data_IF_972394292851
#
_entry.id   IF_972394292851
#
_cell.length_a   1.000
_cell.length_b   1.000
_cell.length_c   1.000
_cell.angle_alpha   90.00
_cell.angle_beta   90.00
_cell.angle_gamma   90.00
#
_symmetry.space_group_name_H-M   'P 1'
#
loop_
_entity.id
_entity.type
_entity.pdbx_description
1 polymer ?
#
# COMPACT_ATOMS: atom_id res chain seq x y z
N UNK A 1 28.71 11.91 -19.30
CA UNK A 1 27.88 11.96 -18.37
C UNK A 1 28.17 10.81 -17.41
N UNK A 2 28.70 10.57 -16.75
CA UNK A 2 29.18 9.75 -15.54
C UNK A 2 28.90 10.46 -14.23
N UNK A 3 28.91 9.75 -13.43
CA UNK A 3 28.70 10.01 -12.16
C UNK A 3 27.54 10.71 -11.10
N UNK A 4 26.32 10.19 -11.16
CA UNK A 4 25.41 10.12 -9.86
C UNK A 4 24.68 8.83 -9.79
N UNK A 5 25.31 7.55 -9.56
CA UNK A 5 24.98 6.23 -8.97
C UNK A 5 25.55 6.58 -7.64
N UNK A 6 25.71 7.33 -6.65
CA UNK A 6 25.83 6.96 -5.21
C UNK A 6 26.11 5.61 -4.76
N UNK A 7 26.63 5.11 -4.14
CA UNK A 7 26.27 3.59 -3.73
C UNK A 7 25.08 3.29 -3.23
N UNK A 8 23.96 2.92 -3.44
CA UNK A 8 23.01 2.42 -2.93
C UNK A 8 22.95 1.60 -1.86
N UNK A 9 23.55 1.98 -0.68
CA UNK A 9 23.50 1.14 0.50
C UNK A 9 22.47 0.42 0.83
N UNK A 10 22.51 -0.70 -0.16
CA UNK A 10 21.04 -1.79 -0.65
C UNK A 10 21.32 -2.72 1.00
N UNK A 11 20.43 -2.45 1.72
CA UNK A 11 20.14 -3.38 3.15
C UNK A 11 20.08 -4.91 2.64
N UNK A 12 20.37 -5.44 2.55
CA UNK A 12 20.44 -7.28 2.12
C UNK A 12 19.90 -7.50 3.74
N UNK A 13 18.52 -7.22 3.69
CA UNK A 13 17.87 -7.99 5.12
C UNK A 13 17.74 -9.31 5.39
N UNK A 14 18.01 -10.50 4.42
CA UNK A 14 18.60 -11.53 4.34
C UNK A 14 19.82 -12.40 4.02
N UNK A 15 20.39 -12.99 4.86
CA UNK A 15 21.72 -13.98 4.65
C UNK A 15 21.16 -14.63 3.35
N UNK A 16 22.45 -15.39 3.22
CA UNK A 16 22.09 -16.52 1.84
C UNK A 16 21.36 -17.78 2.52
N UNK A 17 21.45 -17.95 4.09
CA UNK A 17 20.50 -19.16 4.40
C UNK A 17 18.77 -18.75 5.07
N UNK A 18 18.50 -17.56 4.31
CA UNK A 18 17.63 -17.24 4.03
C UNK A 18 17.26 -16.33 5.93
N UNK A 19 18.04 -15.99 6.92
CA UNK A 19 17.59 -15.68 8.38
C UNK A 19 17.97 -14.09 7.86
N UNK A 20 17.59 -13.39 9.15
CA UNK A 20 17.81 -11.68 8.81
C UNK A 20 19.22 -11.62 9.64
N UNK A 21 19.49 -10.43 8.89
CA UNK A 21 21.03 -9.79 9.47
C UNK A 21 20.82 -9.09 10.43
N UNK A 22 21.83 -8.69 11.38
CA UNK A 22 21.80 -8.40 12.84
C UNK A 22 21.15 -6.71 12.26
N UNK A 23 21.79 -5.65 11.12
CA UNK A 23 21.24 -4.73 11.35
C UNK A 23 19.30 -4.79 10.47
N UNK A 24 19.06 -6.06 9.74
CA UNK A 24 17.74 -6.09 9.51
C UNK A 24 16.77 -6.42 10.85
N UNK A 25 17.31 -6.99 11.84
CA UNK A 25 16.82 -7.03 13.03
C UNK A 25 16.89 -5.48 14.02
N UNK A 26 17.47 -5.06 13.78
CA UNK A 26 18.08 -3.73 14.33
C UNK A 26 17.07 -2.62 13.60
N UNK A 27 16.37 -2.87 12.37
CA UNK A 27 15.35 -1.80 11.79
C UNK A 27 14.14 -2.92 11.79
N UNK A 28 14.18 -3.60 12.38
CA UNK A 28 12.74 -4.39 12.45
C UNK A 28 12.43 -4.19 13.76
N UNK A 29 13.12 -3.90 14.91
CA UNK A 29 13.04 -2.75 16.30
C UNK A 29 12.60 -1.52 16.29
N UNK A 30 13.39 -0.64 15.34
CA UNK A 30 12.51 0.37 15.03
C UNK A 30 11.79 0.38 14.19
N UNK A 31 10.75 0.12 13.61
CA UNK A 31 9.84 -0.28 12.65
C UNK A 31 8.95 -0.38 14.08
N UNK A 32 8.89 -1.20 14.84
CA UNK A 32 8.07 -1.88 16.24
C UNK A 32 8.00 -0.28 16.95
N UNK A 33 8.67 0.02 17.03
CA UNK A 33 8.99 1.15 18.15
C UNK A 33 8.56 2.44 17.30
N UNK A 34 8.65 2.77 15.73
CA UNK A 34 7.71 3.68 14.95
C UNK A 34 6.08 3.37 14.92
N UNK A 35 5.71 2.38 15.09
CA UNK A 35 4.59 1.72 15.00
C UNK A 35 3.69 2.20 16.55
N UNK A 36 4.64 1.58 17.54
CA UNK A 36 3.99 1.72 19.10
C UNK A 36 4.02 3.15 19.70
N UNK A 37 4.79 4.19 18.93
CA UNK A 37 4.79 5.58 18.73
C UNK A 37 3.75 6.05 17.98
N UNK A 38 2.37 5.61 17.29
CA UNK A 38 1.56 6.19 16.22
C UNK A 38 2.92 7.30 15.31
N UNK A 39 3.93 7.01 14.59
CA UNK A 39 4.77 7.48 14.00
C UNK A 39 4.56 6.61 12.53
N UNK A 40 3.06 5.97 12.46
CA UNK A 40 3.36 5.47 10.93
C UNK A 40 1.73 5.80 10.13
N UNK A 41 1.76 5.62 8.91
CA UNK A 41 0.66 5.24 8.20
C UNK A 41 0.67 4.92 6.68
N UNK A 42 -0.11 4.46 5.89
CA UNK A 42 -0.36 3.46 5.28
C UNK A 42 -0.77 4.01 4.34
N UNK A 43 -0.43 4.02 2.50
CA UNK A 43 -0.67 4.64 1.28
C UNK A 43 -0.78 3.24 0.26
N UNK A 44 -2.15 3.42 0.34
CA UNK A 44 -2.36 2.14 -1.20
C UNK A 44 -2.94 3.01 -2.34
N UNK A 45 -1.86 2.70 -3.28
CA UNK A 45 -2.11 3.55 -4.51
C UNK A 45 -3.25 2.47 -5.56
N UNK A 46 -4.42 3.07 -5.56
CA UNK A 46 -4.81 2.10 -6.33
C UNK A 46 -5.57 2.81 -7.54
N UNK A 47 -4.79 3.41 -8.07
CA UNK A 47 -5.54 4.17 -9.49
C UNK A 47 -5.22 3.78 -10.68
N UNK A 48 -4.99 2.52 -10.90
CA UNK A 48 -5.05 1.32 -11.72
C UNK A 48 -6.45 0.35 -11.76
N UNK A 49 -6.96 0.50 -13.08
CA UNK A 49 -7.60 -0.92 -13.02
C UNK A 49 -7.31 -2.20 -13.49
N UNK A 50 -7.75 -3.28 -13.32
CA UNK A 50 -7.30 -4.56 -12.96
C UNK A 50 -7.34 -5.44 -14.27
N UNK A 51 -7.38 -4.34 -15.80
CA UNK A 51 -7.72 -4.68 -17.25
C UNK A 51 -6.65 -5.74 -17.59
N UNK A 52 -5.51 -5.95 -16.75
CA UNK A 52 -4.30 -7.03 -17.49
C UNK A 52 -4.59 -8.05 -16.66
N UNK A 53 -5.65 -8.46 -15.33
CA UNK A 53 -5.98 -9.46 -14.35
C UNK A 53 -7.58 -10.14 -15.19
N UNK A 54 -8.10 -9.87 -16.13
CA UNK A 54 -9.00 -9.65 -16.78
C UNK A 54 -10.26 -9.43 -16.56
N UNK A 55 -10.34 -8.06 -15.68
CA UNK A 55 -11.54 -7.88 -15.31
C UNK A 55 -11.48 -5.96 -15.19
N UNK A 56 -12.51 -5.20 -15.79
CA UNK A 56 -12.40 -3.50 -15.50
C UNK A 56 -12.57 -3.32 -13.94
N UNK A 57 -12.33 -3.65 -13.57
CA UNK A 57 -13.01 -3.22 -11.72
C UNK A 57 -11.51 -2.50 -11.21
N UNK A 58 -11.24 -1.59 -10.44
CA UNK A 58 -10.18 -1.19 -9.60
C UNK A 58 -9.19 -3.09 -9.24
N UNK A 59 -8.24 -2.32 -9.59
CA UNK A 59 -7.13 -3.53 -9.01
C UNK A 59 -7.45 -3.96 -7.49
N UNK A 60 -7.88 -3.29 -6.61
CA UNK A 60 -7.77 -3.58 -4.75
C UNK A 60 -8.73 -4.70 -4.81
N UNK A 61 -9.80 -4.63 -5.97
CA UNK A 61 -10.74 -5.02 -5.82
C UNK A 61 -10.76 -7.09 -6.53
N UNK A 62 -10.07 -6.99 -7.25
CA UNK A 62 -9.48 -8.44 -7.55
C UNK A 62 -9.57 -9.16 -6.42
N UNK A 63 -10.17 -10.33 -6.53
CA UNK A 63 -10.27 -11.51 -5.48
C UNK A 63 -9.47 -12.66 -5.78
N UNK A 64 -8.87 -13.02 -4.63
CA UNK A 64 -7.76 -14.05 -4.56
C UNK A 64 -9.01 -14.95 -3.71
N UNK A 65 -9.18 -16.06 -4.40
CA UNK A 65 -10.63 -16.87 -3.69
C UNK A 65 -11.41 -16.20 -2.74
N UNK A 66 -11.56 -16.06 -1.92
CA UNK A 66 -13.02 -15.41 -1.12
C UNK A 66 -12.86 -14.04 -0.89
N UNK A 67 -11.31 -13.67 -1.30
CA UNK A 67 -11.24 -11.76 -0.41
C UNK A 67 -10.45 -10.96 -1.52
N UNK A 68 -11.48 -9.85 -1.38
CA UNK A 68 -10.29 -8.65 -2.35
C UNK A 68 -8.80 -8.43 -1.89
N UNK A 69 -7.92 -8.32 -2.91
CA UNK A 69 -6.87 -7.55 -2.55
C UNK A 69 -6.68 -6.53 -1.28
N UNK A 70 -7.69 -5.54 -1.30
CA UNK A 70 -7.87 -4.78 0.06
C UNK A 70 -8.14 -5.46 1.10
N UNK A 71 -8.74 -6.31 1.32
CA UNK A 71 -8.56 -7.16 2.49
C UNK A 71 -7.89 -7.62 2.85
N UNK A 72 -6.73 -7.93 2.26
CA UNK A 72 -5.67 -8.69 2.35
C UNK A 72 -4.62 -7.85 2.98
N UNK A 73 -4.60 -6.29 2.77
CA UNK A 73 -4.07 -5.35 3.12
C UNK A 73 -4.39 -4.96 4.42
N UNK A 74 -5.91 -4.50 4.52
CA UNK A 74 -6.47 -4.45 5.99
C UNK A 74 -6.11 -5.31 7.17
N UNK A 75 -6.36 -6.95 6.62
CA UNK A 75 -6.06 -7.45 7.70
C UNK A 75 -4.84 -7.23 8.43
N UNK A 76 -3.58 -7.31 7.73
CA UNK A 76 -1.85 -6.58 7.68
C UNK A 76 -2.46 -5.64 8.71
N UNK A 77 -3.26 -4.61 8.21
CA UNK A 77 -2.82 -2.98 8.99
C UNK A 77 -3.72 -3.47 10.67
N UNK A 78 -5.17 -4.36 10.62
CA UNK A 78 -5.47 -4.48 11.72
C UNK A 78 -4.76 -5.59 12.86
N UNK A 79 -4.26 -6.38 12.21
CA UNK A 79 -3.19 -7.03 12.79
C UNK A 79 -2.28 -6.12 13.84
N UNK A 80 -1.45 -5.35 12.59
CA UNK A 80 -0.85 -4.54 13.45
C UNK A 80 -1.02 -3.46 14.37
N UNK A 81 -2.49 -2.86 14.27
CA UNK A 81 -3.37 -2.09 14.99
C UNK A 81 -3.18 -2.32 16.47
N UNK A 82 -3.66 -3.89 16.79
CA UNK A 82 -4.12 -4.49 17.82
C UNK A 82 -3.12 -5.33 18.61
N UNK A 83 -1.46 -5.48 17.03
CA UNK A 83 -0.50 -5.99 18.30
C UNK A 83 0.36 -4.71 19.24
N UNK A 84 0.77 -3.74 18.31
CA UNK A 84 0.79 -2.87 18.81
C UNK A 84 0.54 -1.45 19.89
N UNK A 85 -0.93 -2.09 19.88
CA UNK A 85 -2.10 -0.97 20.42
C UNK A 85 -2.01 0.58 19.72
N UNK A 86 -1.58 0.81 18.69
CA UNK A 86 -1.73 2.00 17.69
C UNK A 86 -2.39 2.07 17.26
N UNK A 87 -2.99 3.58 16.78
CA UNK A 87 -4.05 3.74 15.19
C UNK A 87 -3.18 4.22 13.81
N UNK A 88 -3.61 3.50 13.07
CA UNK A 88 -2.97 3.50 11.85
C UNK A 88 -4.00 3.66 10.72
N UNK A 89 -3.70 5.27 10.05
CA UNK A 89 -4.24 6.61 9.28
C UNK A 89 -4.23 5.41 7.78
N UNK A 90 -4.95 5.08 7.31
CA UNK A 90 -4.24 4.70 5.73
C UNK A 90 -5.36 5.60 4.71
N UNK A 91 -4.75 5.80 3.90
CA UNK A 91 -4.67 6.57 2.99
C UNK A 91 -4.77 6.04 1.41
N UNK A 92 -5.87 6.17 0.26
CA UNK A 92 -5.85 5.41 -0.48
C UNK A 92 -6.37 6.15 -1.78
N UNK A 93 -5.04 6.60 -2.33
CA UNK A 93 -4.95 6.65 -3.72
C UNK A 93 -5.88 6.35 -4.96
N UNK A 94 -6.78 6.74 -5.71
CA UNK A 94 -7.21 6.60 -6.46
C UNK A 94 -6.99 7.55 -8.20
N UNK A 95 -7.46 6.88 -8.93
CA UNK A 95 -7.71 7.77 -10.27
C UNK A 95 -9.57 7.51 -10.53
N UNK A 96 -9.44 8.95 -11.41
CA UNK A 96 -10.94 9.34 -11.92
C UNK A 96 -12.15 8.08 -12.28
N UNK A 97 -11.25 6.88 -12.49
CA UNK A 97 -11.60 5.61 -13.25
C UNK A 97 -11.84 4.62 -11.87
N UNK A 98 -11.44 5.02 -10.91
CA UNK A 98 -10.84 4.07 -9.71
C UNK A 98 -12.66 4.24 -8.60
N UNK A 99 -12.27 5.64 -8.40
CA UNK A 99 -12.62 6.57 -7.63
C UNK A 99 -13.84 5.61 -6.93
N UNK A 100 -15.34 6.19 -7.53
CA UNK A 100 -16.47 6.14 -6.54
C UNK A 100 -16.94 4.26 -6.49
N UNK A 101 -16.21 3.17 -7.51
CA UNK A 101 -15.63 2.55 -7.20
C UNK A 101 -15.24 1.51 -5.27
N UNK A 102 -14.57 2.44 -5.29
CA UNK A 102 -13.54 1.95 -4.12
C UNK A 102 -14.27 2.99 -3.16
N UNK A 103 -14.39 3.72 -3.24
CA UNK A 103 -15.21 4.58 -1.87
C UNK A 103 -16.72 3.96 -1.65
N UNK A 104 -17.90 3.46 -2.35
CA UNK A 104 -18.85 2.42 -2.03
C UNK A 104 -18.01 1.10 -1.69
N UNK A 105 -17.43 1.06 -2.08
CA UNK A 105 -16.89 -0.53 -1.90
C UNK A 105 -16.23 -0.89 -0.18
N UNK A 106 -15.26 0.39 0.25
CA UNK A 106 -15.24 0.91 1.61
C UNK A 106 -16.40 1.00 2.48
N UNK A 107 -17.34 1.87 1.87
CA UNK A 107 -18.62 2.44 2.74
C UNK A 107 -19.52 1.69 3.52
N UNK A 108 -19.74 1.05 2.01
CA UNK A 108 -20.56 -0.77 2.38
C UNK A 108 -19.67 -1.76 3.18
N UNK A 109 -18.47 -1.31 3.55
CA UNK A 109 -17.95 -2.49 4.99
C UNK A 109 -17.71 -1.65 5.82
N UNK A 110 -18.33 -0.28 5.85
CA UNK A 110 -18.22 0.51 7.28
C UNK A 110 -16.27 0.98 7.60
N UNK A 111 -15.93 1.33 6.47
CA UNK A 111 -14.60 1.49 5.99
C UNK A 111 -13.68 0.78 6.50
N UNK A 112 -14.06 -0.71 7.16
CA UNK A 112 -13.35 -1.83 7.66
C UNK A 112 -13.13 -1.10 9.17
N UNK A 113 -13.60 -0.31 10.28
CA UNK A 113 -13.16 0.03 11.39
C UNK A 113 -12.63 0.85 11.35
N UNK A 114 -11.81 1.34 10.08
CA UNK A 114 -10.62 1.77 10.56
C UNK A 114 -10.25 2.90 9.74
N UNK A 115 -9.23 3.86 10.14
CA UNK A 115 -9.44 5.63 9.83
C UNK A 115 -8.75 5.89 8.17
N UNK A 116 -9.63 6.05 7.45
CA UNK A 116 -9.27 6.06 5.82
C UNK A 116 -9.74 7.05 5.28
N UNK A 117 -8.87 7.50 4.38
CA UNK A 117 -9.32 8.87 3.69
C UNK A 117 -8.95 8.20 2.39
N UNK A 118 -9.28 9.22 1.14
CA UNK A 118 -9.08 8.99 -0.02
C UNK A 118 -8.85 10.22 -0.83
N UNK A 119 -7.99 9.99 -1.75
CA UNK A 119 -7.11 11.19 -2.42
C UNK A 119 -7.20 10.82 -4.07
N UNK A 120 -7.38 11.68 -4.92
CA UNK A 120 -7.58 11.57 -6.47
C UNK A 120 -6.08 11.84 -6.92
N UNK A 121 -5.61 10.46 -7.56
CA UNK A 121 -4.22 11.32 -8.25
C UNK A 121 -4.76 12.22 -9.60
N UNK A 122 -3.66 13.53 -10.24
CA UNK A 122 -4.28 13.86 -11.67
C UNK A 122 -4.61 13.07 -12.65
N UNK A 123 -4.79 13.46 -13.78
CA UNK A 123 -4.68 12.51 -14.76
C UNK A 123 -3.64 13.11 -16.19
N UNK A 124 -2.86 12.80 -16.68
CA UNK A 124 -2.17 13.10 -17.91
C UNK A 124 -2.98 12.57 -19.07
N UNK A 125 -3.11 14.15 -19.93
CA UNK A 125 -3.60 13.32 -21.69
C UNK A 125 -2.76 12.73 -21.98
N UNK A 126 -3.56 11.62 -23.01
CA UNK A 126 -2.94 10.97 -23.46
C UNK A 126 -2.59 11.56 -25.06
N UNK A 127 -1.76 11.67 -25.62
CA UNK A 127 -1.13 12.82 -26.86
C UNK A 127 -0.60 11.82 -28.03
N UNK A 128 -0.75 11.59 -28.86
CA UNK A 128 -0.14 11.24 -30.04
C UNK A 128 1.01 11.32 -30.07
N UNK A 129 2.00 10.54 -30.93
CA UNK A 129 3.33 10.99 -31.15
C UNK A 129 3.93 12.15 -31.89
N UNK A 130 3.26 12.95 -31.86
CA UNK A 130 3.52 14.50 -32.48
C UNK A 130 2.86 15.35 -31.26
N UNK A 131 2.32 14.92 -30.36
CA UNK A 131 1.75 16.03 -29.14
C UNK A 131 -0.15 15.97 -29.70
#
# INVERSE_FOLDING_TARGET
>A
MSDIIQDINLISPYKSDYTLTEEAKNLYKIGCTALAYNKFAVVILSGGQGTRLGTSDPKGLFKINDKTLFEYHIEKIKKNIKMYKTNIKLLIMTSEFTHEQIINYFTENENFDLNVNFFKQENSICTFENG
#
